data_IF_018627539892
#
_entry.id   IF_018627539892
#
_cell.length_a   1.000
_cell.length_b   1.000
_cell.length_c   1.000
_cell.angle_alpha   90.00
_cell.angle_beta   90.00
_cell.angle_gamma   90.00
#
_symmetry.space_group_name_H-M   'P 1'
#
loop_
_entity.id
_entity.type
_entity.pdbx_description
1 polymer ?
#
# COMPACT_ATOMS: atom_id res chain seq x y z
N UNK A 1 8.07 -28.01 -8.79
CA UNK A 1 7.54 -26.48 -8.77
C UNK A 1 6.40 -25.92 -9.40
N UNK A 2 6.00 -26.18 -8.19
CA UNK A 2 3.73 -25.31 -8.08
C UNK A 2 3.85 -24.30 -8.70
N UNK A 3 3.50 -23.88 -10.01
CA UNK A 3 3.11 -22.82 -10.45
C UNK A 3 1.76 -22.24 -9.83
N UNK A 4 1.92 -21.25 -8.96
CA UNK A 4 0.87 -20.83 -7.90
C UNK A 4 0.25 -19.25 -9.31
N UNK A 5 -0.93 -20.01 -9.34
CA UNK A 5 -1.62 -18.82 -10.39
C UNK A 5 -2.30 -17.47 -9.75
N UNK A 6 -1.70 -16.36 -10.07
CA UNK A 6 -2.32 -15.09 -9.62
C UNK A 6 -3.78 -15.26 -9.63
N UNK A 7 -4.11 -14.57 -8.40
CA UNK A 7 -5.33 -14.40 -7.68
C UNK A 7 -5.83 -12.85 -8.09
N UNK A 8 -7.53 -12.71 -7.64
CA UNK A 8 -7.70 -11.15 -7.64
C UNK A 8 -7.85 -11.06 -6.08
N UNK A 9 -6.74 -9.76 -5.58
CA UNK A 9 -6.68 -9.39 -4.42
C UNK A 9 -7.28 -7.80 -4.29
N UNK A 10 -8.19 -8.35 -3.45
CA UNK A 10 -8.94 -6.76 -3.54
C UNK A 10 -8.22 -6.22 -1.91
N UNK A 11 -7.85 -4.88 -2.22
CA UNK A 11 -6.95 -3.74 -1.62
C UNK A 11 -7.24 -2.71 -0.71
N UNK A 12 -7.36 -2.13 0.50
CA UNK A 12 -7.63 -1.14 0.49
C UNK A 12 -6.64 0.29 1.34
N UNK A 13 -6.17 0.98 1.05
CA UNK A 13 -5.24 1.38 1.64
C UNK A 13 -5.87 3.38 2.27
N UNK A 14 -5.72 3.30 3.84
CA UNK A 14 -5.69 4.14 4.46
C UNK A 14 -4.64 5.24 4.81
N UNK A 15 -5.08 6.20 4.78
CA UNK A 15 -4.01 7.30 4.92
C UNK A 15 -4.38 8.08 6.41
N UNK A 16 -4.58 8.08 7.14
CA UNK A 16 -4.92 8.88 8.62
C UNK A 16 -6.62 9.13 8.85
N UNK A 17 -6.75 7.61 8.54
CA UNK A 17 -8.44 7.04 8.40
C UNK A 17 -9.23 7.32 7.09
N UNK A 18 -8.40 8.28 6.09
CA UNK A 18 -9.18 8.41 4.91
C UNK A 18 -8.45 7.42 3.85
N UNK A 19 -9.37 6.73 2.97
CA UNK A 19 -9.19 5.89 2.36
C UNK A 19 -8.77 6.40 0.45
N UNK A 20 -7.65 5.95 0.09
CA UNK A 20 -6.69 6.60 -0.81
C UNK A 20 -6.77 4.63 -1.55
N UNK A 21 -7.19 5.63 -3.35
CA UNK A 21 -7.06 4.42 -3.93
C UNK A 21 -5.45 3.79 -4.43
N UNK A 22 -5.36 2.56 -4.16
CA UNK A 22 -3.84 2.03 -4.33
C UNK A 22 -3.93 1.17 -5.31
N UNK A 23 -2.64 0.84 -5.74
CA UNK A 23 -2.68 0.33 -7.30
C UNK A 23 -2.17 -1.22 -6.87
N UNK A 24 -0.77 -1.31 -5.92
CA UNK A 24 -0.36 -1.92 -5.61
C UNK A 24 0.18 -1.88 -3.74
N UNK A 25 1.05 -3.24 -3.36
CA UNK A 25 1.30 -2.61 -2.10
C UNK A 25 2.68 -3.68 -1.93
N UNK A 26 3.49 -3.54 -1.87
CA UNK A 26 4.96 -4.36 -1.61
C UNK A 26 5.38 -4.06 -0.41
N UNK A 27 5.62 -5.81 0.55
CA UNK A 27 6.17 -5.68 1.59
C UNK A 27 7.43 -6.22 1.76
N UNK A 28 8.96 -5.51 2.39
CA UNK A 28 9.65 -6.04 2.42
C UNK A 28 10.44 -6.63 3.65
N UNK A 29 10.32 -7.31 4.67
CA UNK A 29 10.64 -7.63 6.05
C UNK A 29 12.13 -9.03 5.72
N UNK A 30 12.66 -8.18 6.54
CA UNK A 30 14.25 -8.45 6.36
C UNK A 30 14.75 -8.48 7.98
N UNK A 31 15.62 -9.45 8.39
CA UNK A 31 15.99 -9.64 10.02
C UNK A 31 16.78 -8.15 10.21
N UNK A 32 17.76 -8.09 9.67
CA UNK A 32 18.28 -6.99 9.84
C UNK A 32 18.33 -5.45 9.58
N UNK A 33 16.79 -5.54 8.78
CA UNK A 33 16.27 -3.86 8.90
C UNK A 33 15.17 -3.94 9.35
N UNK A 34 14.05 -2.80 10.06
CA UNK A 34 12.57 -2.96 10.10
C UNK A 34 11.70 -3.32 8.72
N UNK A 35 10.84 -3.44 9.21
CA UNK A 35 9.69 -4.24 7.68
C UNK A 35 9.54 -3.09 7.26
N UNK A 36 9.60 -2.82 5.69
CA UNK A 36 8.94 -1.28 5.25
C UNK A 36 8.66 -1.76 4.42
N UNK A 37 7.10 -1.15 3.64
CA UNK A 37 5.98 -1.07 2.72
C UNK A 37 6.32 -0.39 1.72
N UNK A 38 6.12 0.04 0.74
CA UNK A 38 5.76 0.42 -0.56
C UNK A 38 4.62 0.45 -1.05
N UNK A 39 3.50 1.65 -0.80
CA UNK A 39 2.32 1.54 -1.54
C UNK A 39 2.26 2.24 -2.65
N UNK A 40 1.84 1.78 -3.75
CA UNK A 40 1.46 2.67 -4.90
C UNK A 40 0.03 3.40 -4.95
N UNK A 41 -0.21 4.67 -5.07
CA UNK A 41 -1.47 4.69 -5.54
C UNK A 41 -1.43 5.92 -6.79
N UNK A 42 -3.14 6.13 -7.10
CA UNK A 42 -3.14 7.22 -8.09
C UNK A 42 -2.88 8.49 -6.94
N UNK A 43 -2.33 9.91 -7.87
CA UNK A 43 -1.84 10.42 -7.68
C UNK A 43 -3.03 11.29 -7.69
N UNK A 44 -3.25 11.66 -6.07
CA UNK A 44 -5.00 13.05 -5.98
C UNK A 44 -4.10 14.12 -5.32
N UNK A 45 -4.93 15.26 -5.58
CA UNK A 45 -4.59 16.21 -4.83
C UNK A 45 -4.25 16.53 -3.63
N UNK A 46 -4.77 15.71 -2.80
CA UNK A 46 -4.85 14.97 -1.48
C UNK A 46 -4.05 13.86 -0.91
N UNK A 47 -3.25 13.28 -1.87
CA UNK A 47 -1.71 12.60 -1.58
C UNK A 47 -0.67 13.35 -1.64
N UNK A 48 -0.72 14.40 -1.70
CA UNK A 48 0.66 15.14 -1.58
C UNK A 48 0.35 16.26 -0.39
N UNK A 49 -0.63 16.27 0.09
CA UNK A 49 -0.83 16.99 1.31
C UNK A 49 -0.69 16.28 2.62
N UNK A 50 0.61 15.32 2.82
CA UNK A 50 0.22 14.40 3.88
C UNK A 50 1.32 15.24 4.89
N UNK A 51 0.40 15.22 6.33
CA UNK A 51 1.55 15.82 7.43
C UNK A 51 2.57 14.67 7.85
N UNK A 52 3.87 15.56 7.90
CA UNK A 52 4.77 14.88 8.54
C UNK A 52 4.15 13.39 9.53
N UNK A 53 4.75 12.22 9.54
CA UNK A 53 4.40 10.86 10.48
C UNK A 53 2.80 10.50 10.42
N UNK A 54 2.31 10.92 8.72
CA UNK A 54 1.22 10.18 8.24
C UNK A 54 0.94 8.87 8.42
N UNK A 55 -0.02 8.16 9.62
CA UNK A 55 -0.03 6.67 9.92
C UNK A 55 -0.58 5.78 8.13
N UNK A 56 -0.28 4.96 7.90
CA UNK A 56 -0.73 4.19 6.97
C UNK A 56 -1.10 2.42 7.51
N UNK A 57 -2.27 2.61 6.78
CA UNK A 57 -2.47 1.25 6.90
C UNK A 57 -3.28 0.55 5.69
N UNK A 58 -2.66 -0.95 5.26
CA UNK A 58 -3.29 -1.50 4.86
C UNK A 58 -3.81 -3.07 4.74
N UNK A 59 -4.90 -3.30 4.05
CA UNK A 59 -5.74 -4.01 4.52
C UNK A 59 -5.67 -4.90 2.83
N UNK A 60 -5.92 -6.20 3.22
CA UNK A 60 -5.93 -7.38 1.79
C UNK A 60 -7.56 -7.41 2.18
N UNK A 61 -7.85 -8.53 1.19
CA UNK A 61 -9.30 -9.43 1.11
C UNK A 61 -8.80 -10.27 0.08
N UNK A 62 -8.53 -11.69 0.83
CA UNK A 62 -8.61 -12.77 0.09
C UNK A 62 -10.04 -12.94 -0.32
N UNK A 63 -9.90 -13.63 -1.76
CA UNK A 63 -11.40 -14.39 -2.43
C UNK A 63 -11.28 -15.41 -1.49
N UNK A 64 -10.59 -16.22 -1.50
CA UNK A 64 -10.61 -17.81 -0.73
C UNK A 64 -11.00 -17.89 0.94
N UNK A 65 -10.90 -16.60 1.40
CA UNK A 65 -11.53 -16.69 2.64
C UNK A 65 -12.98 -16.66 3.15
N UNK A 66 -13.53 -17.38 3.54
CA UNK A 66 -14.92 -17.64 3.31
C UNK A 66 -15.72 -16.68 4.59
N UNK A 67 -14.75 -16.19 5.93
CA UNK A 67 -15.47 -15.33 6.17
C UNK A 67 -15.50 -13.73 5.68
N UNK A 68 -14.63 -13.69 4.48
CA UNK A 68 -14.67 -12.28 3.65
C UNK A 68 -14.29 -10.78 4.51
N UNK A 69 -13.83 -11.44 5.49
CA UNK A 69 -13.18 -9.95 6.29
C UNK A 69 -11.81 -9.64 5.54
N UNK A 70 -11.57 -8.40 6.19
CA UNK A 70 -10.45 -7.20 5.73
C UNK A 70 -9.10 -7.80 6.53
N UNK A 71 -8.35 -8.66 6.17
CA UNK A 71 -7.18 -8.79 6.98
C UNK A 71 -6.09 -7.96 6.65
N UNK A 72 -5.41 -7.28 8.21
CA UNK A 72 -4.30 -6.51 7.90
C UNK A 72 -2.76 -6.70 7.16
N UNK A 73 -2.49 -6.51 5.92
CA UNK A 73 -1.28 -6.33 5.52
C UNK A 73 -0.29 -5.52 6.26
N UNK A 74 -0.32 -4.43 6.52
CA UNK A 74 0.87 -3.51 7.21
C UNK A 74 0.25 -2.32 8.27
N UNK A 75 0.90 -1.98 8.90
CA UNK A 75 0.67 -0.86 10.12
C UNK A 75 2.11 -0.06 9.75
N UNK A 76 2.21 1.02 9.78
CA UNK A 76 3.19 2.08 9.47
C UNK A 76 3.65 3.33 9.55
N UNK A 77 4.57 4.03 9.77
CA UNK A 77 4.31 5.77 9.32
C UNK A 77 5.23 5.94 8.28
N UNK A 78 4.31 7.01 6.93
CA UNK A 78 5.06 6.96 6.09
C UNK A 78 6.19 8.28 6.28
N UNK A 79 7.70 7.26 6.17
CA UNK A 79 8.59 8.50 5.84
C UNK A 79 9.11 9.17 4.79
N UNK A 80 8.87 8.95 3.63
CA UNK A 80 8.26 9.88 2.81
C UNK A 80 7.29 8.86 1.39
N UNK A 81 7.98 9.89 0.08
CA UNK A 81 7.06 9.83 -0.91
C UNK A 81 7.62 10.06 -2.48
N UNK A 82 7.30 9.41 -2.84
CA UNK A 82 8.59 9.35 -4.47
C UNK A 82 7.21 9.78 -5.86
N UNK A 83 6.86 10.73 -6.06
CA UNK A 83 5.92 11.49 -7.41
C UNK A 83 6.96 10.82 -8.63
N UNK A 84 6.13 9.78 -9.56
CA UNK A 84 6.78 9.33 -10.83
C UNK A 84 5.61 9.99 -11.60
N UNK A 85 6.16 10.70 -12.96
CA UNK A 85 4.89 11.37 -13.99
C UNK A 85 6.21 10.53 -15.10
N UNK A 86 5.27 9.74 -15.65
CA UNK A 86 5.67 9.33 -17.39
C UNK A 86 4.53 9.70 -18.23
N UNK A 87 5.18 9.84 -19.44
CA UNK A 87 3.71 10.25 -20.52
C UNK A 87 2.62 9.00 -20.36
N UNK A 88 2.76 8.43 -20.01
CA UNK A 88 1.57 6.90 -20.04
C UNK A 88 1.35 7.08 -18.67
N UNK A 89 1.37 7.33 -17.55
CA UNK A 89 1.34 7.41 -16.60
C UNK A 89 1.46 8.24 -15.38
N UNK A 90 0.91 8.26 -14.19
CA UNK A 90 1.12 9.38 -13.12
C UNK A 90 1.11 8.22 -12.00
N UNK A 91 1.82 8.56 -11.34
CA UNK A 91 2.30 7.62 -9.95
C UNK A 91 2.84 8.25 -8.75
N UNK A 92 2.23 7.87 -7.19
CA UNK A 92 2.86 8.16 -6.30
C UNK A 92 3.29 6.72 -5.78
N UNK A 93 4.36 7.23 -4.66
CA UNK A 93 4.54 5.57 -4.03
C UNK A 93 5.14 6.80 -2.88
N UNK A 94 4.42 5.88 -1.69
CA UNK A 94 4.28 5.98 -0.19
C UNK A 94 5.52 5.12 -0.13
N UNK A 95 6.74 5.85 0.84
CA UNK A 95 7.36 4.44 1.92
C UNK A 95 7.41 5.01 2.91
N UNK A 96 6.98 4.03 3.97
CA UNK A 96 6.47 3.60 5.07
C UNK A 96 7.23 2.53 5.81
N UNK A 97 7.59 2.68 7.11
CA UNK A 97 8.51 1.80 7.93
C UNK A 97 7.47 1.47 9.21
#
# INVERSE_FOLDING_TARGET
>A
MTQVAARKMDVRCFLEGIEVPCISAALAINFDAPATCAVQCIPTASCTKLKPRTSLHVFFKDTSDPTGEYLLFFIGEIIGYQYAKTPNSLSIVYQAV
#
